data_IF_746830988353
#
_entry.id   IF_746830988353
#
_cell.length_a   1.000
_cell.length_b   1.000
_cell.length_c   1.000
_cell.angle_alpha   90.00
_cell.angle_beta   90.00
_cell.angle_gamma   90.00
#
_symmetry.space_group_name_H-M   'P 1'
#
loop_
_entity.id
_entity.type
_entity.pdbx_description
1 polymer ?
#
# COMPACT_ATOMS: atom_id res chain seq x y z
N UNK A 1 71.97 -18.17 -19.86
CA UNK A 1 71.22 -17.33 -19.33
C UNK A 1 70.06 -16.37 -20.09
N UNK A 2 70.69 -15.84 -21.53
CA UNK A 2 69.87 -14.45 -22.26
C UNK A 2 68.73 -15.32 -22.23
N UNK A 3 67.98 -16.60 -22.74
CA UNK A 3 67.43 -17.24 -23.28
C UNK A 3 66.53 -17.08 -21.87
N UNK A 4 66.51 -17.41 -21.18
CA UNK A 4 65.88 -17.70 -20.01
C UNK A 4 64.99 -16.18 -19.33
N UNK A 5 65.96 -15.51 -19.49
CA UNK A 5 65.46 -13.90 -19.54
C UNK A 5 64.54 -13.21 -20.18
N UNK A 6 64.85 -13.85 -21.43
CA UNK A 6 63.79 -13.13 -22.38
C UNK A 6 62.23 -13.93 -22.13
N UNK A 7 62.19 -15.28 -21.78
CA UNK A 7 61.30 -15.44 -21.72
C UNK A 7 60.39 -15.63 -20.45
N UNK A 8 60.93 -15.08 -19.54
CA UNK A 8 60.69 -14.43 -18.03
C UNK A 8 59.71 -13.50 -18.36
N UNK A 9 60.22 -12.52 -19.29
CA UNK A 9 59.82 -11.18 -19.36
C UNK A 9 58.50 -11.08 -19.73
N UNK A 10 58.48 -12.03 -20.99
CA UNK A 10 57.68 -12.02 -22.28
C UNK A 10 56.63 -12.37 -21.05
N UNK A 11 56.56 -13.82 -20.17
CA UNK A 11 55.67 -14.22 -19.65
C UNK A 11 55.11 -13.25 -18.42
N UNK A 12 56.09 -12.56 -17.88
CA UNK A 12 55.41 -11.30 -17.08
C UNK A 12 54.76 -10.10 -17.86
N UNK A 13 55.05 -9.91 -18.91
CA UNK A 13 54.13 -8.84 -19.65
C UNK A 13 52.52 -9.64 -19.93
N UNK A 14 52.48 -10.50 -20.62
CA UNK A 14 51.66 -11.73 -20.58
C UNK A 14 50.46 -11.75 -19.44
N UNK A 15 51.00 -12.29 -18.00
CA UNK A 15 50.62 -12.38 -17.13
C UNK A 15 49.74 -10.91 -16.77
N UNK A 16 50.54 -9.96 -17.12
CA UNK A 16 50.09 -8.42 -16.02
C UNK A 16 49.07 -7.65 -17.70
N UNK A 17 48.93 -8.16 -18.25
CA UNK A 17 48.57 -7.54 -19.47
C UNK A 17 46.79 -8.56 -19.27
N UNK A 18 46.65 -9.56 -18.69
CA UNK A 18 45.40 -10.08 -18.35
C UNK A 18 44.66 -10.14 -17.01
N UNK A 19 45.76 -9.48 -16.82
CA UNK A 19 45.35 -8.91 -15.09
C UNK A 19 45.05 -7.78 -15.27
N UNK A 20 44.96 -6.84 -16.54
CA UNK A 20 44.94 -5.47 -16.29
C UNK A 20 43.38 -5.36 -16.85
N UNK A 21 43.73 -6.47 -17.86
CA UNK A 21 41.86 -6.83 -18.92
C UNK A 21 40.88 -6.83 -17.88
N UNK A 22 41.24 -8.06 -17.34
CA UNK A 22 40.08 -8.46 -15.87
C UNK A 22 39.40 -7.44 -15.05
N UNK A 23 40.55 -6.43 -14.63
CA UNK A 23 39.63 -5.15 -14.64
C UNK A 23 39.10 -4.24 -14.69
N UNK A 24 39.19 -3.85 -16.07
CA UNK A 24 38.26 -3.19 -17.34
C UNK A 24 37.28 -3.58 -17.86
N UNK A 25 37.26 -5.22 -17.49
CA UNK A 25 35.67 -6.22 -18.35
C UNK A 25 35.42 -6.34 -17.43
N UNK A 26 35.29 -6.10 -15.91
CA UNK A 26 34.64 -6.52 -15.04
C UNK A 26 34.38 -5.14 -14.09
N UNK A 27 33.59 -4.11 -14.67
CA UNK A 27 32.96 -2.94 -14.15
C UNK A 27 32.45 -3.34 -12.48
N UNK A 28 33.12 -2.58 -11.55
CA UNK A 28 32.53 -2.92 -10.19
C UNK A 28 30.82 -2.41 -10.39
N UNK A 29 30.01 -3.19 -10.02
CA UNK A 29 28.79 -3.15 -10.06
C UNK A 29 28.21 -2.84 -8.71
N UNK A 30 28.49 -1.61 -8.48
CA UNK A 30 27.72 -0.82 -7.25
C UNK A 30 26.30 -0.79 -7.98
N UNK A 31 25.56 -1.80 -8.00
CA UNK A 31 23.84 -1.85 -7.21
C UNK A 31 24.48 -1.60 -6.19
N UNK A 32 24.03 0.10 -5.83
CA UNK A 32 23.32 0.17 -4.57
C UNK A 32 22.05 0.22 -4.93
N UNK A 33 21.48 -1.05 -4.79
CA UNK A 33 20.24 -1.57 -3.93
C UNK A 33 19.90 -1.21 -3.06
N UNK A 34 19.73 0.11 -3.00
CA UNK A 34 18.88 0.94 -1.90
C UNK A 34 17.24 0.40 -1.65
N UNK A 35 17.26 -0.74 -1.03
CA UNK A 35 16.28 -1.32 -0.46
C UNK A 35 15.29 -0.14 -0.17
N UNK A 36 13.90 0.40 -0.46
CA UNK A 36 13.51 1.09 0.09
C UNK A 36 12.84 1.58 1.82
N UNK A 37 13.70 1.97 2.50
CA UNK A 37 13.74 2.12 4.02
C UNK A 37 12.42 2.67 4.31
N UNK A 38 11.86 2.36 4.97
CA UNK A 38 10.90 3.20 6.01
C UNK A 38 10.61 4.54 5.80
N UNK A 39 9.77 5.20 5.60
CA UNK A 39 9.69 6.72 5.68
C UNK A 39 8.89 7.31 6.04
N UNK A 40 8.72 8.65 6.55
CA UNK A 40 7.00 9.19 6.46
C UNK A 40 7.22 10.56 6.15
N UNK A 41 6.43 10.60 4.98
CA UNK A 41 6.34 11.99 4.15
C UNK A 41 5.19 12.94 3.98
N UNK A 42 5.09 13.61 4.41
CA UNK A 42 3.56 14.71 3.92
C UNK A 42 4.05 14.60 2.80
N UNK A 43 2.66 14.62 1.82
CA UNK A 43 2.41 14.62 0.74
C UNK A 43 1.72 15.86 0.13
N UNK A 44 0.93 16.45 1.88
CA UNK A 44 0.59 17.93 1.48
C UNK A 44 -0.45 18.32 1.97
N UNK A 45 -0.74 19.49 2.70
CA UNK A 45 -1.51 20.28 4.03
C UNK A 45 -2.48 21.37 3.00
N UNK A 46 -3.18 21.49 3.61
CA UNK A 46 -4.31 22.52 3.57
C UNK A 46 -4.80 23.13 5.00
N UNK A 47 -5.43 24.19 4.67
CA UNK A 47 -6.11 24.22 6.18
C UNK A 47 -6.79 23.97 7.09
N UNK A 48 -7.45 22.71 6.14
CA UNK A 48 -8.25 21.92 6.83
C UNK A 48 -7.74 20.35 7.04
N UNK A 49 -6.38 20.20 6.68
CA UNK A 49 -5.52 18.77 7.34
C UNK A 49 -4.15 18.52 6.30
N UNK A 50 -3.96 17.52 6.57
CA UNK A 50 -3.00 16.71 6.21
C UNK A 50 -3.34 15.23 5.49
N UNK A 51 -1.92 15.10 4.57
CA UNK A 51 -1.87 13.98 4.07
C UNK A 51 -0.65 13.38 4.42
N UNK A 52 -0.57 12.03 5.25
CA UNK A 52 0.68 11.54 5.44
C UNK A 52 1.13 9.97 4.94
N UNK A 53 2.18 10.03 3.50
CA UNK A 53 2.39 8.33 3.64
C UNK A 53 3.02 7.81 4.69
N UNK A 54 3.04 6.73 4.97
CA UNK A 54 4.24 6.25 6.00
C UNK A 54 4.15 4.42 4.74
N UNK A 55 5.60 4.42 5.03
CA UNK A 55 6.08 2.91 4.31
C UNK A 55 7.41 3.28 4.21
N UNK A 56 7.46 2.24 2.98
CA UNK A 56 6.95 0.69 3.11
C UNK A 56 6.82 -0.10 4.82
N UNK A 57 6.18 -0.16 5.09
CA UNK A 57 6.13 -1.54 6.03
C UNK A 57 6.40 -3.22 5.10
N UNK A 58 6.44 -3.74 5.85
CA UNK A 58 7.09 -5.25 5.52
C UNK A 58 7.94 -5.38 4.75
N UNK A 59 7.86 -6.36 3.46
CA UNK A 59 9.20 -6.64 2.31
C UNK A 59 9.13 -5.68 1.24
N UNK A 60 10.25 -4.18 1.84
CA UNK A 60 10.25 -3.29 1.21
C UNK A 60 10.51 -3.66 -0.67
N UNK A 61 11.12 -5.21 -0.65
CA UNK A 61 11.62 -5.42 -1.80
C UNK A 61 10.78 -6.31 -2.16
N UNK A 62 9.45 -6.55 -2.24
CA UNK A 62 8.08 -7.05 -2.81
C UNK A 62 7.91 -6.44 -3.90
N UNK A 63 7.84 -6.86 -4.89
CA UNK A 63 6.84 -6.63 -6.43
C UNK A 63 5.78 -5.75 -6.37
N UNK A 64 4.94 -6.71 -4.63
CA UNK A 64 3.73 -6.31 -4.79
C UNK A 64 3.40 -5.08 -3.20
N UNK A 65 3.16 -3.84 -3.97
CA UNK A 65 3.09 -2.92 -3.07
C UNK A 65 1.67 -2.74 -2.52
N UNK A 66 0.71 -2.69 -1.52
CA UNK A 66 -0.70 -2.67 -0.93
C UNK A 66 -0.57 -1.21 -0.60
N UNK A 67 -1.52 -0.26 -1.14
CA UNK A 67 -1.77 0.82 -0.23
C UNK A 67 -2.93 0.38 1.08
N UNK A 68 -3.18 1.47 1.82
CA UNK A 68 -4.13 1.16 2.93
C UNK A 68 -4.51 2.64 2.70
N UNK A 69 -5.88 3.11 2.38
CA UNK A 69 -6.23 4.78 2.56
C UNK A 69 -7.11 4.36 4.01
N UNK A 70 -6.95 5.95 4.54
CA UNK A 70 -7.38 5.58 5.98
C UNK A 70 -7.47 7.38 6.76
N UNK A 71 -8.81 7.51 7.32
CA UNK A 71 -8.64 8.64 7.87
C UNK A 71 -9.63 9.98 7.14
N UNK A 72 -10.51 8.82 5.61
CA UNK A 72 -11.33 9.95 4.76
C UNK A 72 -12.59 10.37 5.60
N UNK A 73 -12.85 9.60 6.22
CA UNK A 73 -14.39 9.83 7.10
C UNK A 73 -13.57 9.91 8.82
N UNK A 74 -13.01 11.10 9.13
CA UNK A 74 -12.99 11.04 10.61
C UNK A 74 -13.27 10.33 12.08
N UNK A 75 -15.18 10.20 11.87
CA UNK A 75 -15.29 9.60 12.88
C UNK A 75 -15.38 8.00 12.31
N UNK A 76 -15.07 7.50 11.58
CA UNK A 76 -14.43 6.16 11.48
C UNK A 76 -13.23 5.39 11.81
N UNK A 77 -12.96 6.01 12.77
CA UNK A 77 -11.07 6.31 12.99
C UNK A 77 -10.91 5.02 13.82
N UNK A 78 -12.03 4.27 14.58
CA UNK A 78 -11.96 2.72 15.03
C UNK A 78 -11.27 1.84 13.79
N UNK A 79 -11.80 1.94 13.29
CA UNK A 79 -11.19 0.84 11.69
C UNK A 79 -10.43 1.00 11.18
N UNK A 80 -9.75 2.63 11.06
CA UNK A 80 -8.61 2.98 10.53
C UNK A 80 -7.76 2.68 11.60
N UNK A 81 -7.73 2.87 12.72
CA UNK A 81 -6.40 2.58 13.60
C UNK A 81 -6.13 1.04 13.93
N UNK A 82 -6.97 0.76 13.98
CA UNK A 82 -7.17 -0.83 13.83
C UNK A 82 -6.50 -1.72 12.65
N UNK A 83 -6.73 -0.93 11.42
CA UNK A 83 -6.03 -1.61 10.35
C UNK A 83 -4.16 -0.81 10.24
N UNK A 84 -4.40 0.52 10.73
CA UNK A 84 -2.65 0.83 11.30
C UNK A 84 -1.91 0.21 12.13
N UNK A 85 -2.48 -0.34 12.84
CA UNK A 85 -1.90 -0.80 14.37
C UNK A 85 -1.27 -2.76 13.77
N UNK A 86 -2.38 -2.82 12.69
CA UNK A 86 -2.10 -4.28 12.49
C UNK A 86 -0.83 -4.25 11.04
N UNK A 87 -0.60 -3.37 10.63
CA UNK A 87 0.26 -3.49 10.02
C UNK A 87 1.43 -3.09 10.33
N UNK A 88 1.64 -2.09 11.13
CA UNK A 88 2.82 -1.42 12.04
C UNK A 88 3.32 -2.79 12.64
N UNK A 89 2.03 -3.27 13.93
CA UNK A 89 2.67 -4.76 14.42
C UNK A 89 3.10 -6.07 13.43
N UNK A 90 2.77 -6.00 12.52
CA UNK A 90 3.68 -6.92 11.82
C UNK A 90 4.15 -6.48 10.61
N UNK A 91 4.89 -5.44 10.55
CA UNK A 91 5.67 -5.04 9.84
C UNK A 91 7.06 -5.98 9.68
N UNK A 92 7.44 -6.66 10.32
CA UNK A 92 8.25 -7.61 10.13
C UNK A 92 7.99 -9.36 9.44
N UNK A 93 6.92 -9.34 9.60
CA UNK A 93 6.12 -10.59 9.17
C UNK A 93 5.87 -10.81 7.79
N UNK A 94 5.06 -9.82 7.77
CA UNK A 94 4.38 -9.12 5.94
C UNK A 94 5.30 -9.40 5.06
N UNK A 95 4.99 -10.46 4.14
CA UNK A 95 5.64 -11.05 2.64
C UNK A 95 5.82 -9.95 1.34
N UNK A 96 4.66 -8.83 1.88
CA UNK A 96 4.34 -8.15 0.92
C UNK A 96 4.88 -6.36 1.26
N UNK A 97 4.97 -5.87 0.50
CA UNK A 97 5.04 -4.30 0.59
C UNK A 97 3.57 -3.46 0.82
N UNK A 98 4.10 -2.67 2.11
CA UNK A 98 2.63 -1.68 2.75
C UNK A 98 3.11 -0.40 2.60
N UNK A 99 2.08 0.64 1.98
CA UNK A 99 1.95 1.90 2.65
C UNK A 99 0.67 2.78 2.90
N UNK A 100 0.85 3.10 4.29
CA UNK A 100 -0.51 3.51 5.15
C UNK A 100 -0.54 5.15 4.00
N UNK A 101 -1.80 5.63 3.55
CA UNK A 101 -2.13 6.99 2.62
C UNK A 101 -3.27 7.61 4.48
N UNK A 102 -2.16 8.11 5.35
CA UNK A 102 -3.59 8.56 6.64
C UNK A 102 -3.84 9.98 5.87
N UNK A 103 -5.16 10.49 5.82
CA UNK A 103 -5.50 11.84 5.81
C UNK A 103 -5.93 11.96 7.48
N UNK A 104 -5.70 12.88 7.86
CA UNK A 104 -5.81 13.46 9.06
C UNK A 104 -6.52 15.20 8.64
N UNK A 105 -7.47 14.75 8.91
CA UNK A 105 -8.75 16.23 8.90
C UNK A 105 -8.36 17.14 10.10
N UNK A 106 -8.31 18.22 10.21
CA UNK A 106 -7.97 19.19 11.28
C UNK A 106 -9.43 20.21 11.56
N UNK A 107 -9.74 20.43 10.24
CA UNK A 107 -11.17 21.55 10.62
C UNK A 107 -12.23 20.88 10.61
N UNK A 108 -13.15 20.97 11.53
CA UNK A 108 -14.88 20.40 11.77
C UNK A 108 -14.42 18.88 12.06
N UNK A 109 -13.32 17.99 12.59
CA UNK A 109 -12.94 16.63 11.96
C UNK A 109 -14.56 16.29 12.67
N UNK A 110 -15.18 16.48 13.70
CA UNK A 110 -16.38 15.93 14.53
C UNK A 110 -18.13 16.14 13.92
N UNK A 111 -17.83 17.14 12.98
CA UNK A 111 -18.75 17.62 12.01
C UNK A 111 -18.76 16.29 10.53
N UNK A 112 -20.11 15.70 10.65
CA UNK A 112 -20.08 14.61 9.74
C UNK A 112 -19.98 14.61 8.43
N UNK A 113 -20.99 15.37 7.92
CA UNK A 113 -20.79 16.39 6.91
C UNK A 113 -19.27 17.13 6.13
N UNK A 114 -18.75 18.06 6.95
CA UNK A 114 -17.93 18.84 6.98
C UNK A 114 -16.37 17.86 6.90
N UNK A 115 -16.42 17.06 7.89
CA UNK A 115 -15.56 16.60 8.37
C UNK A 115 -15.37 15.12 7.17
N UNK A 116 -15.90 14.90 6.39
CA UNK A 116 -16.32 13.92 5.47
C UNK A 116 -15.68 14.65 4.23
N UNK A 117 -16.29 15.79 3.54
CA UNK A 117 -16.07 16.42 2.67
C UNK A 117 -14.59 16.73 2.67
N UNK A 118 -14.07 17.10 3.96
CA UNK A 118 -12.85 17.80 4.14
C UNK A 118 -11.79 16.19 4.02
N UNK A 119 -12.04 15.58 4.46
CA UNK A 119 -10.75 14.03 4.11
C UNK A 119 -10.98 13.86 2.77
N UNK A 120 -12.12 13.92 2.57
CA UNK A 120 -12.42 13.01 0.81
C UNK A 120 -11.45 14.43 -0.20
N UNK A 121 -11.68 15.60 0.05
CA UNK A 121 -10.90 16.59 -0.95
C UNK A 121 -9.24 16.27 -0.60
N UNK A 122 -9.01 16.28 0.55
CA UNK A 122 -7.38 15.91 1.42
C UNK A 122 -7.09 14.38 0.46
N UNK A 123 -7.64 13.60 0.58
CA UNK A 123 -7.30 12.31 -0.41
C UNK A 123 -7.30 12.74 -1.63
N UNK A 124 -8.34 13.43 -2.49
CA UNK A 124 -8.55 13.30 -3.76
C UNK A 124 -7.24 13.61 -4.05
N UNK A 125 -6.90 14.95 -3.21
CA UNK A 125 -5.80 15.97 -4.14
C UNK A 125 -4.40 15.21 -3.89
N UNK A 126 -4.21 14.65 -2.68
CA UNK A 126 -2.42 14.62 -2.22
C UNK A 126 -2.13 12.78 -2.29
N UNK A 127 -3.63 12.25 -1.86
CA UNK A 127 -2.81 10.86 -1.38
C UNK A 127 -3.01 9.79 -2.94
N UNK A 128 -4.07 10.22 -3.58
CA UNK A 128 -5.04 9.56 -4.67
C UNK A 128 -3.43 9.97 -6.34
N UNK A 129 -3.07 10.86 -6.35
CA UNK A 129 -1.81 11.39 -7.17
C UNK A 129 -1.06 10.46 -7.21
N UNK A 130 -0.45 10.54 -5.91
CA UNK A 130 0.92 9.95 -5.25
C UNK A 130 0.82 8.15 -5.81
N UNK A 131 -0.44 7.47 -5.24
CA UNK A 131 -0.54 6.18 -5.09
C UNK A 131 -0.87 5.82 -6.48
N UNK A 132 -0.84 6.76 -7.82
CA UNK A 132 -1.26 7.05 -8.75
C UNK A 132 0.07 6.65 -9.85
N UNK A 133 1.37 7.47 -9.16
CA UNK A 133 2.52 7.42 -9.45
C UNK A 133 3.44 6.68 -8.56
N UNK A 134 3.00 5.55 -8.28
CA UNK A 134 3.82 4.30 -7.25
C UNK A 134 3.17 3.16 -8.06
N UNK A 135 3.78 2.29 -7.63
CA UNK A 135 3.73 1.11 -8.43
C UNK A 135 3.08 -0.26 -7.28
N UNK A 136 1.75 0.30 -7.27
CA UNK A 136 0.87 -0.05 -6.00
C UNK A 136 -0.30 -0.77 -6.84
N UNK A 137 -0.10 -2.38 -6.45
CA UNK A 137 -0.80 -3.27 -7.03
C UNK A 137 -2.15 -3.55 -6.43
N UNK A 138 -3.10 -3.31 -5.34
CA UNK A 138 -3.73 -3.66 -4.74
C UNK A 138 -4.03 -2.05 -3.81
N UNK A 139 -5.20 -1.20 -3.14
CA UNK A 139 -5.59 -0.25 -2.76
C UNK A 139 -6.74 -0.72 -2.17
N UNK A 140 -6.75 -0.73 -0.41
CA UNK A 140 -7.87 -0.61 0.48
C UNK A 140 -8.58 0.71 0.80
N UNK A 141 -9.55 1.02 0.54
CA UNK A 141 -9.98 2.13 0.96
C UNK A 141 -11.38 1.82 2.45
N UNK A 142 -10.14 1.98 3.30
CA UNK A 142 -11.09 1.86 4.98
C UNK A 142 -12.23 2.93 5.11
N UNK A 143 -13.35 2.17 5.41
CA UNK A 143 -14.61 3.03 5.96
C UNK A 143 -15.20 2.30 7.44
N UNK A 144 -15.92 2.42 7.83
CA UNK A 144 -16.79 2.09 8.77
C UNK A 144 -18.00 2.74 8.66
N UNK A 145 -19.53 1.49 8.79
CA UNK A 145 -20.95 2.44 8.78
C UNK A 145 -21.83 2.02 9.91
N UNK A 146 -22.52 2.65 10.50
CA UNK A 146 -23.22 3.09 11.55
C UNK A 146 -24.81 1.97 11.39
N UNK A 147 -24.53 0.80 10.18
CA UNK A 147 -25.42 -0.41 10.12
C UNK A 147 -26.96 -0.14 9.50
N UNK A 148 -27.02 1.00 8.72
CA UNK A 148 -28.20 1.21 8.21
C UNK A 148 -28.16 0.45 6.37
N UNK A 149 -27.18 -0.46 6.50
CA UNK A 149 -27.23 -1.24 4.96
C UNK A 149 -27.43 -2.31 5.53
N UNK A 150 -28.08 -3.22 4.25
CA UNK A 150 -28.36 -5.08 4.85
C UNK A 150 -27.58 -5.35 4.97
N UNK A 151 -26.31 -5.05 4.91
CA UNK A 151 -24.93 -5.83 5.46
C UNK A 151 -23.74 -4.92 5.92
N UNK A 152 -23.24 -5.01 7.60
CA UNK A 152 -22.83 -4.59 8.12
C UNK A 152 -21.52 -4.07 7.43
N UNK A 153 -20.53 -5.01 7.32
CA UNK A 153 -19.77 -5.65 7.09
C UNK A 153 -18.92 -6.01 5.85
N UNK A 154 -18.34 -4.95 4.34
CA UNK A 154 -18.59 -5.85 3.10
C UNK A 154 -17.27 -4.87 2.38
N UNK A 155 -17.33 -5.69 1.27
CA UNK A 155 -16.06 -5.46 0.39
C UNK A 155 -16.86 -4.77 -1.19
N UNK A 156 -16.74 -2.99 -1.51
CA UNK A 156 -17.78 -2.62 -1.84
C UNK A 156 -16.54 -2.28 -3.22
N UNK A 157 -16.96 -2.53 -4.49
CA UNK A 157 -16.31 -1.96 -5.73
C UNK A 157 -16.62 -1.03 -6.15
N UNK A 158 -16.64 -0.48 -6.54
CA UNK A 158 -17.70 1.45 -7.22
C UNK A 158 -17.48 1.37 -8.76
N UNK A 159 -16.21 0.65 -9.09
CA UNK A 159 -16.59 1.08 -10.36
C UNK A 159 -15.77 -0.76 -11.04
N UNK A 160 -16.44 -0.81 -12.27
CA UNK A 160 -15.66 -1.92 -13.27
C UNK A 160 -14.21 -2.56 -13.10
N UNK A 161 -14.54 -3.09 -12.55
CA UNK A 161 -12.48 -3.38 -12.30
C UNK A 161 -12.72 -5.40 -12.40
N UNK A 162 -12.22 -6.14 -13.30
CA UNK A 162 -12.21 -7.57 -12.79
C UNK A 162 -11.15 -7.90 -12.17
N UNK A 163 -9.89 -7.63 -12.14
CA UNK A 163 -9.34 -7.58 -11.18
C UNK A 163 -9.48 -7.42 -9.37
N UNK A 164 -10.05 -5.93 -9.54
CA UNK A 164 -10.69 -5.64 -8.00
C UNK A 164 -12.13 -6.92 -7.34
N UNK A 165 -12.42 -7.33 -8.35
CA UNK A 165 -13.86 -8.41 -8.18
C UNK A 165 -13.28 -9.67 -7.80
N UNK A 166 -11.98 -10.33 -8.85
CA UNK A 166 -11.09 -11.38 -8.43
C UNK A 166 -10.51 -11.25 -7.06
N UNK A 167 -10.32 -10.40 -6.53
CA UNK A 167 -9.14 -10.25 -5.34
C UNK A 167 -10.16 -9.85 -4.37
N UNK A 168 -11.71 -9.49 -4.40
CA UNK A 168 -12.40 -9.54 -3.39
C UNK A 168 -13.14 -10.80 -3.51
N UNK A 169 -13.22 -11.99 -3.99
CA UNK A 169 -13.42 -13.06 -4.18
C UNK A 169 -12.68 -13.39 -3.48
N UNK A 170 -11.56 -13.62 -3.93
CA UNK A 170 -10.78 -14.78 -2.57
C UNK A 170 -10.34 -14.25 -1.31
N UNK A 171 -11.04 -12.74 -1.36
CA UNK A 171 -10.90 -12.71 0.15
C UNK A 171 -11.92 -12.94 0.99
N UNK A 172 -13.32 -12.73 0.31
CA UNK A 172 -14.93 -13.27 0.57
C UNK A 172 -14.19 -14.69 0.87
N UNK A 173 -13.85 -15.69 0.23
CA UNK A 173 -13.68 -16.86 0.16
C UNK A 173 -12.91 -17.84 1.33
N UNK A 174 -11.99 -16.46 1.48
CA UNK A 174 -10.92 -17.21 2.84
C UNK A 174 -11.45 -16.76 4.21
N UNK A 175 -12.73 -16.07 4.22
CA UNK A 175 -13.24 -15.24 5.37
C UNK A 175 -15.02 -15.85 5.26
N UNK A 176 -15.86 -16.46 6.53
CA UNK A 176 -16.92 -16.00 6.82
C UNK A 176 -18.24 -14.84 7.06
N UNK A 177 -17.12 -13.68 7.52
CA UNK A 177 -17.88 -12.10 7.72
C UNK A 177 -17.84 -11.61 7.06
N UNK A 178 -17.19 -11.51 5.97
CA UNK A 178 -17.43 -10.50 4.60
C UNK A 178 -18.74 -11.26 3.70
N UNK A 179 -18.98 -10.13 2.67
CA UNK A 179 -19.82 -10.28 2.02
C UNK A 179 -19.10 -9.25 0.70
N UNK A 180 -19.19 -9.40 -0.42
CA UNK A 180 -19.19 -8.11 -1.47
C UNK A 180 -20.74 -7.65 -1.49
N UNK A 181 -20.87 -6.79 -1.19
CA UNK A 181 -21.99 -5.82 -1.70
C UNK A 181 -21.94 -4.40 -1.73
N UNK A 182 -22.68 -3.82 -2.49
CA UNK A 182 -22.69 -2.22 -2.93
C UNK A 182 -23.92 -2.00 -2.74
N UNK A 183 -23.85 -0.66 -1.73
CA UNK A 183 -24.62 0.05 -0.86
C UNK A 183 -25.03 0.96 -1.97
N UNK A 184 -26.40 1.26 -1.67
CA UNK A 184 -26.88 2.37 -2.12
C UNK A 184 -26.46 3.74 -2.04
N UNK A 185 -26.38 4.45 -2.93
CA UNK A 185 -26.13 5.92 -2.68
C UNK A 185 -25.05 6.80 -2.60
N UNK A 186 -23.57 5.87 -2.79
CA UNK A 186 -22.10 6.26 -2.40
C UNK A 186 -22.00 7.40 -2.52
N UNK A 187 -21.36 7.94 -1.69
CA UNK A 187 -20.83 9.31 -1.85
C UNK A 187 -19.45 9.85 -2.25
N UNK A 188 -18.69 8.40 -1.23
CA UNK A 188 -17.04 9.02 -0.83
C UNK A 188 -16.72 8.20 -2.17
N UNK A 189 -17.15 7.01 -3.10
CA UNK A 189 -16.12 6.27 -3.93
C UNK A 189 -15.35 7.53 -5.30
N UNK A 190 -16.12 8.71 -5.42
CA UNK A 190 -15.90 9.24 -6.75
C UNK A 190 -14.41 9.88 -6.78
N UNK A 191 -14.20 10.21 -5.06
CA UNK A 191 -12.92 10.60 -4.39
C UNK A 191 -11.89 9.81 -4.46
N UNK A 192 -12.03 8.74 -4.33
CA UNK A 192 -10.64 8.11 -3.34
C UNK A 192 -10.81 6.85 -4.45
N UNK A 193 -11.80 5.58 -4.61
CA UNK A 193 -11.79 4.39 -4.96
C UNK A 193 -12.22 4.08 -6.41
N UNK A 194 -13.09 4.96 -7.02
CA UNK A 194 -13.37 5.41 -8.09
C UNK A 194 -12.41 5.60 -9.44
N UNK A 195 -11.58 7.41 -9.01
CA UNK A 195 -10.75 7.23 -9.58
C UNK A 195 -8.82 6.16 -9.85
N UNK A 196 -8.76 5.84 -8.64
CA UNK A 196 -8.06 4.54 -8.60
C UNK A 196 -8.22 3.10 -9.62
N UNK A 197 -9.59 2.79 -9.18
CA UNK A 197 -9.69 2.01 -10.39
C UNK A 197 -10.08 2.44 -12.17
N UNK A 198 -10.05 3.53 -11.89
CA UNK A 198 -9.90 4.28 -13.89
C UNK A 198 -8.74 4.31 -14.05
N UNK A 199 -7.15 4.51 -13.28
CA UNK A 199 -6.21 4.34 -13.58
C UNK A 199 -5.84 3.21 -13.45
N UNK A 200 -6.02 2.29 -13.86
CA UNK A 200 -5.71 0.38 -13.55
C UNK A 200 -5.82 -0.06 -12.62
N UNK A 201 -5.30 0.74 -11.51
CA UNK A 201 -5.27 -0.25 -10.37
C UNK A 201 -6.37 -0.75 -9.54
N UNK A 202 -6.33 -2.02 -9.41
CA UNK A 202 -6.98 -2.61 -8.03
C UNK A 202 -7.51 -1.57 -7.31
N UNK A 203 -8.55 -1.69 -6.62
CA UNK A 203 -9.36 -0.97 -5.36
C UNK A 203 -10.62 -1.27 -5.04
N UNK A 204 -10.75 -1.46 -3.91
CA UNK A 204 -11.94 -1.94 -3.10
C UNK A 204 -11.89 -0.93 -1.76
N UNK A 205 -13.07 -0.69 -1.63
CA UNK A 205 -13.50 -0.21 0.09
C UNK A 205 -13.66 -1.04 0.63
N UNK A 206 -13.34 -1.50 2.21
CA UNK A 206 -13.02 -2.31 3.44
C UNK A 206 -14.45 -1.26 4.56
N UNK A 207 -15.30 -2.13 4.58
CA UNK A 207 -16.50 -1.62 5.63
C UNK A 207 -16.40 -2.34 6.74
N UNK A 208 -16.50 -1.72 7.78
CA UNK A 208 -16.56 -2.30 9.31
C UNK A 208 -17.66 -2.17 9.93
N UNK A 209 -18.19 -2.56 11.04
CA UNK A 209 -19.32 -1.80 11.63
C UNK A 209 -18.98 -0.99 12.88
N UNK A 210 -19.24 0.05 12.82
CA UNK A 210 -18.66 1.28 13.66
C UNK A 210 -19.24 0.91 15.29
N UNK A 211 -20.24 0.48 15.21
CA UNK A 211 -20.42 -0.29 16.74
C UNK A 211 -20.19 -1.87 17.09
N UNK A 212 -19.56 -2.28 16.39
CA UNK A 212 -18.79 -3.55 16.85
C UNK A 212 -17.69 -3.27 17.90
N UNK A 213 -17.28 -3.99 18.90
CA UNK A 213 -16.73 -3.66 19.95
C UNK A 213 -14.83 -3.42 19.17
N UNK A 214 -14.23 -2.90 19.61
CA UNK A 214 -12.31 -2.74 19.65
C UNK A 214 -11.87 -3.90 18.84
N UNK A 215 -12.24 -4.87 20.03
CA UNK A 215 -11.40 -6.20 20.21
C UNK A 215 -12.18 -6.58 18.72
N UNK A 216 -12.88 -6.85 18.37
CA UNK A 216 -13.65 -7.67 17.57
C UNK A 216 -13.24 -7.12 16.06
N UNK A 217 -13.82 -5.91 15.67
CA UNK A 217 -12.78 -4.72 14.60
C UNK A 217 -10.99 -5.18 14.08
N UNK A 218 -10.51 -5.61 15.60
CA UNK A 218 -8.86 -5.80 15.43
C UNK A 218 -8.63 -6.92 15.01
N UNK A 219 -9.77 -8.02 15.52
CA UNK A 219 -9.68 -9.10 15.14
C UNK A 219 -9.23 -9.42 13.97
N UNK A 220 -10.64 -8.86 12.86
CA UNK A 220 -11.16 -8.75 11.53
C UNK A 220 -10.19 -8.36 10.77
N UNK A 221 -9.39 -7.02 11.44
CA UNK A 221 -8.11 -6.18 10.78
C UNK A 221 -7.00 -6.72 10.68
N UNK A 222 -6.25 -7.63 11.42
CA UNK A 222 -5.62 -9.13 11.93
C UNK A 222 -6.17 -9.82 10.61
N UNK A 223 -7.56 -10.49 10.45
CA UNK A 223 -7.41 -11.86 9.41
C UNK A 223 -7.74 -11.43 8.11
N UNK A 224 -8.18 -10.25 7.46
CA UNK A 224 -7.72 -9.46 6.44
C UNK A 224 -6.27 -9.09 5.68
N UNK A 225 -5.59 -8.15 6.64
CA UNK A 225 -4.75 -8.20 6.30
C UNK A 225 -3.43 -9.63 5.97
N UNK A 226 -3.92 -10.80 7.08
CA UNK A 226 -3.49 -11.64 6.46
C UNK A 226 -3.71 -12.30 5.41
N UNK A 227 -4.86 -12.58 5.58
CA UNK A 227 -5.66 -13.01 4.08
C UNK A 227 -4.80 -12.38 2.76
N UNK A 228 -4.66 -10.86 2.68
CA UNK A 228 -3.94 -10.58 1.25
C UNK A 228 -3.10 -10.56 1.54
N UNK A 229 -2.26 -10.55 2.51
CA UNK A 229 -0.57 -10.91 2.48
C UNK A 229 -0.49 -12.12 1.60
N UNK A 230 -1.27 -13.07 1.89
CA UNK A 230 -1.08 -14.30 0.98
C UNK A 230 -2.02 -14.60 0.00
N UNK A 231 -2.32 -13.30 -0.92
CA UNK A 231 -2.81 -12.80 -2.49
C UNK A 231 -1.82 -13.42 -3.48
N UNK A 232 -2.43 -13.77 -4.52
CA UNK A 232 -1.65 -13.56 -5.36
C UNK A 232 -1.69 -12.18 -6.33
N UNK A 233 -1.01 -11.33 -6.39
CA UNK A 233 -1.86 -9.84 -7.31
C UNK A 233 -1.04 -9.76 -8.36
N UNK A 234 -0.04 -10.83 -8.76
CA UNK A 234 0.55 -10.85 -10.27
C UNK A 234 -0.80 -10.74 -11.02
#
# INVERSE_FOLDING_TARGET
>A
MRKYLKLLIILVLVFSGTFISSFYLYPSQNTNSTTPSFSSVVLGQTEYGTVTRYGPYGNASSPNCIAYVVGVHPLEYQSHDAIVETIKTSDKSLKNCYYIYKINVTQNPDNYNKGRTNGQNLANKYAIPNIKNNSIKLVIDVHSNEGNYKVRKFLFIPASSEKALKIAGEIKNKTNWLTIYSPPEPTSPSYVTIPLIQAGIPAMIYETYTYESVEQTRKQSIELVSIIDNLKLN
#
